data_IF_223926970172
#
_entry.id   IF_223926970172
#
_cell.length_a   1.000
_cell.length_b   1.000
_cell.length_c   1.000
_cell.angle_alpha   90.00
_cell.angle_beta   90.00
_cell.angle_gamma   90.00
#
_symmetry.space_group_name_H-M   'P 1'
#
loop_
_entity.id
_entity.type
_entity.pdbx_description
1 polymer ?
#
# COMPACT_ATOMS: atom_id res chain seq x y z
N UNK A 1 -3.38 -14.07 1.77
CA UNK A 1 -3.89 -13.70 0.73
C UNK A 1 -3.37 -11.99 0.62
N UNK A 2 -3.85 -11.65 0.56
CA UNK A 2 -4.53 -9.81 0.67
C UNK A 2 -2.97 -9.33 1.37
N UNK A 3 -2.89 -9.71 2.87
CA UNK A 3 -1.67 -9.14 3.51
C UNK A 3 -0.55 -9.27 3.18
N UNK A 4 0.09 -10.05 2.32
CA UNK A 4 1.31 -10.13 1.41
C UNK A 4 1.26 -8.12 0.27
N UNK A 5 0.44 -7.80 0.03
CA UNK A 5 0.08 -6.54 -0.51
C UNK A 5 0.40 -5.55 0.56
N UNK A 6 -0.45 -5.56 1.45
CA UNK A 6 -0.25 -4.90 2.64
C UNK A 6 1.35 -4.73 3.15
N UNK A 7 1.79 -5.63 3.13
CA UNK A 7 2.67 -5.61 3.96
C UNK A 7 4.25 -4.83 2.64
N UNK A 8 4.27 -5.07 2.00
CA UNK A 8 4.73 -4.66 0.76
C UNK A 8 4.62 -3.17 0.70
N UNK A 9 3.32 -2.50 0.88
CA UNK A 9 2.81 -1.40 0.46
C UNK A 9 3.75 -0.56 1.95
N UNK A 10 3.60 -0.72 3.12
CA UNK A 10 3.92 -0.43 4.50
C UNK A 10 5.42 -0.73 4.87
N UNK A 11 6.01 -1.57 4.52
CA UNK A 11 7.54 -2.68 4.93
C UNK A 11 8.21 -2.16 3.66
N UNK A 12 8.29 -2.12 2.78
CA UNK A 12 8.90 -2.75 1.93
C UNK A 12 9.10 -1.09 0.74
N UNK A 13 7.82 -0.26 0.30
CA UNK A 13 7.68 0.61 0.03
C UNK A 13 7.91 1.85 1.30
N UNK A 14 7.83 1.23 2.13
CA UNK A 14 7.58 2.80 3.01
C UNK A 14 6.33 3.69 3.38
N UNK A 15 5.39 3.28 2.86
CA UNK A 15 4.43 4.30 2.83
C UNK A 15 3.18 4.39 3.64
N UNK A 16 3.60 5.60 4.97
CA UNK A 16 3.00 5.64 5.80
C UNK A 16 1.77 5.79 6.16
N UNK A 17 0.83 5.59 7.04
CA UNK A 17 -0.64 5.96 7.19
C UNK A 17 -0.75 7.20 7.30
N UNK A 18 -1.71 7.28 6.26
CA UNK A 18 -2.14 8.77 6.34
C UNK A 18 -3.39 8.91 7.39
N UNK A 19 -2.76 10.10 7.92
CA UNK A 19 -3.23 10.48 9.36
C UNK A 19 -2.69 11.95 9.39
N UNK A 20 -3.36 12.74 10.66
CA UNK A 20 -3.37 14.51 10.70
C UNK A 20 -1.38 14.15 11.03
N UNK A 21 -0.70 15.13 10.58
CA UNK A 21 0.66 15.21 10.94
C UNK A 21 1.33 14.43 10.39
N UNK A 22 0.85 13.63 9.76
CA UNK A 22 1.92 12.78 8.61
C UNK A 22 2.07 13.23 7.28
N UNK A 23 1.34 14.04 6.44
CA UNK A 23 1.75 14.80 5.55
C UNK A 23 1.72 16.18 5.45
N UNK A 24 2.72 16.66 4.73
CA UNK A 24 2.66 18.43 4.65
C UNK A 24 1.40 19.01 3.86
N UNK A 25 0.81 20.08 4.95
CA UNK A 25 -0.38 20.57 4.37
C UNK A 25 0.35 21.91 4.06
N UNK A 26 -0.43 22.82 2.49
CA UNK A 26 -0.02 24.05 2.14
C UNK A 26 -0.59 25.29 3.39
N UNK A 27 -1.15 24.50 4.41
CA UNK A 27 -1.70 25.52 5.52
C UNK A 27 -0.44 25.49 6.30
N UNK A 28 0.53 24.93 6.29
CA UNK A 28 1.61 25.02 7.77
C UNK A 28 2.56 25.75 6.96
N UNK A 29 2.53 26.24 5.86
CA UNK A 29 3.41 27.09 5.54
C UNK A 29 3.04 28.90 6.05
N UNK A 30 2.44 29.17 6.64
CA UNK A 30 1.64 30.44 6.68
C UNK A 30 2.45 31.53 7.74
N UNK A 31 4.30 31.14 7.41
CA UNK A 31 4.94 31.34 8.51
C UNK A 31 6.28 32.33 8.16
N UNK A 32 6.63 31.97 6.80
CA UNK A 32 7.86 32.30 6.42
C UNK A 32 7.74 33.25 4.75
N UNK A 33 7.78 34.30 4.30
CA UNK A 33 7.68 34.85 3.66
C UNK A 33 9.50 34.91 3.03
N UNK A 34 9.73 34.40 2.60
CA UNK A 34 11.23 34.10 1.64
C UNK A 34 11.85 32.97 0.13
N UNK A 35 11.07 33.37 -0.71
CA UNK A 35 12.19 33.02 -1.46
C UNK A 35 13.26 31.61 -2.43
N UNK A 36 12.75 30.64 -1.39
CA UNK A 36 13.86 29.86 -1.36
C UNK A 36 12.67 28.53 -0.99
N UNK A 37 12.50 27.63 -2.51
CA UNK A 37 11.63 26.45 -2.38
C UNK A 37 12.50 25.18 -1.40
N UNK A 38 11.92 25.30 -0.01
CA UNK A 38 12.92 24.45 0.99
C UNK A 38 11.72 23.22 1.00
N UNK A 39 12.53 21.87 0.46
CA UNK A 39 10.93 20.99 0.51
C UNK A 39 10.63 20.78 2.20
N UNK A 40 9.03 20.73 1.52
CA UNK A 40 8.60 20.73 2.71
C UNK A 40 9.22 19.37 4.18
N UNK A 41 8.72 19.78 5.32
CA UNK A 41 9.49 19.09 6.02
C UNK A 41 8.50 17.22 6.74
N UNK A 42 7.44 17.53 5.92
CA UNK A 42 6.94 15.81 5.86
C UNK A 42 6.42 15.95 4.24
N UNK A 43 6.23 14.50 3.72
CA UNK A 43 6.47 13.89 2.08
C UNK A 43 4.77 14.98 2.26
N UNK A 44 4.54 15.02 1.06
CA UNK A 44 3.38 15.45 0.36
C UNK A 44 2.10 14.17 -0.13
N UNK A 45 1.03 14.41 -0.61
CA UNK A 45 0.48 13.28 -0.94
C UNK A 45 0.61 13.32 -2.43
N UNK A 46 1.65 14.04 -3.14
CA UNK A 46 2.23 13.28 -4.02
C UNK A 46 3.17 12.90 -4.21
N UNK A 47 4.06 13.12 -3.20
CA UNK A 47 5.29 12.04 -2.96
C UNK A 47 4.53 10.42 -2.67
N UNK A 48 3.86 10.66 -1.70
CA UNK A 48 3.01 9.11 -1.78
C UNK A 48 2.72 8.34 -2.28
N UNK A 49 1.46 9.20 -3.41
CA UNK A 49 0.97 8.46 -4.85
C UNK A 49 2.18 7.96 -5.61
N UNK A 50 3.10 9.51 -5.63
CA UNK A 50 4.22 8.66 -6.59
C UNK A 50 5.48 7.61 -6.41
N UNK A 51 5.62 7.50 -5.28
CA UNK A 51 6.17 5.84 -4.37
C UNK A 51 5.11 4.79 -5.04
N UNK A 52 4.12 4.88 -4.74
CA UNK A 52 3.23 3.83 -5.05
C UNK A 52 3.25 3.71 -7.25
N UNK A 53 2.89 5.00 -7.86
CA UNK A 53 2.96 4.75 -8.51
C UNK A 53 3.86 4.03 -9.58
N UNK A 54 5.41 4.74 -9.40
CA UNK A 54 6.85 4.20 -9.58
C UNK A 54 7.22 2.50 -8.98
N UNK A 55 6.25 1.81 -7.87
CA UNK A 55 6.52 0.59 -7.88
C UNK A 55 5.17 -0.37 -8.84
N UNK A 56 4.31 0.78 -9.07
CA UNK A 56 3.55 -0.03 -10.51
C UNK A 56 4.08 -0.62 -11.73
N UNK A 57 5.02 0.57 -11.78
CA UNK A 57 5.49 1.23 -12.93
C UNK A 57 6.52 0.36 -13.47
N UNK A 58 7.34 -0.01 -12.35
CA UNK A 58 8.72 -1.14 -11.98
C UNK A 58 7.95 -2.83 -12.34
N UNK A 59 6.96 -2.76 -12.10
CA UNK A 59 5.98 -4.65 -12.06
C UNK A 59 6.37 -4.69 -10.26
N UNK A 60 6.94 -4.19 -9.32
CA UNK A 60 6.84 -4.78 -8.15
C UNK A 60 5.95 -5.11 -7.62
N UNK A 61 4.37 -4.12 -7.37
CA UNK A 61 3.09 -4.54 -6.58
C UNK A 61 2.87 -5.33 -7.98
N UNK A 62 3.23 -5.60 -8.99
CA UNK A 62 2.59 -6.69 -10.01
C UNK A 62 2.58 -7.81 -9.66
N UNK A 63 3.80 -7.85 -8.96
CA UNK A 63 4.69 -9.50 -8.88
C UNK A 63 4.12 -10.13 -7.75
N UNK A 64 3.83 -8.87 -6.40
CA UNK A 64 3.60 -9.24 -5.40
C UNK A 64 1.71 -9.59 -5.28
N UNK A 65 0.76 -9.27 -6.46
CA UNK A 65 -0.32 -9.34 -6.73
C UNK A 65 -0.67 -10.58 -7.01
N UNK A 66 0.18 -11.21 -7.99
CA UNK A 66 0.50 -12.65 -9.00
C UNK A 66 1.20 -13.58 -7.66
N UNK A 67 2.05 -13.49 -6.45
CA UNK A 67 1.74 -14.26 -5.53
C UNK A 67 0.75 -13.97 -5.10
N UNK A 68 -0.06 -12.98 -4.54
CA UNK A 68 -1.32 -13.56 -3.69
C UNK A 68 -2.16 -14.13 -4.25
N UNK A 69 -2.46 -14.08 -5.87
CA UNK A 69 -3.66 -15.23 -6.43
C UNK A 69 -2.80 -16.27 -6.73
N UNK A 70 -1.65 -16.95 -6.72
CA UNK A 70 -1.12 -17.77 -6.34
C UNK A 70 -1.36 -18.70 -5.24
N UNK A 71 -1.37 -17.68 -4.19
CA UNK A 71 -1.41 -18.62 -2.79
C UNK A 71 -2.49 -18.51 -2.57
N UNK A 72 -3.97 -17.89 -3.11
CA UNK A 72 -5.06 -18.14 -3.56
C UNK A 72 -5.58 -19.57 -4.07
N UNK A 73 -4.81 -19.55 -5.19
CA UNK A 73 -4.94 -20.62 -6.03
C UNK A 73 -4.63 -21.97 -5.85
N UNK A 74 -3.42 -22.47 -5.13
CA UNK A 74 -3.07 -23.67 -3.94
C UNK A 74 -3.53 -23.49 -2.82
N UNK A 75 -4.28 -22.30 -1.90
CA UNK A 75 -5.18 -23.01 -1.17
C UNK A 75 -6.64 -23.61 -1.31
N UNK A 76 -7.30 -23.04 -2.92
CA UNK A 76 -8.35 -23.88 -3.47
C UNK A 76 -7.98 -25.26 -3.59
N UNK A 77 -6.71 -25.25 -4.47
CA UNK A 77 -6.85 -26.48 -4.75
C UNK A 77 -6.35 -27.69 -3.53
N UNK A 78 -6.56 -27.40 -2.54
CA UNK A 78 -6.04 -28.24 -1.15
C UNK A 78 -7.26 -28.01 -0.23
N UNK A 79 -8.34 -27.09 -0.87
CA UNK A 79 -9.63 -27.48 0.11
C UNK A 79 -10.61 -27.33 -1.18
N UNK A 80 -11.12 -27.99 -1.95
CA UNK A 80 -12.11 -28.27 -2.96
C UNK A 80 -13.34 -27.82 -2.39
N UNK A 81 -13.58 -27.95 -1.22
CA UNK A 81 -14.90 -27.92 -0.62
C UNK A 81 -15.19 -26.89 -0.35
N UNK A 82 -14.38 -25.82 -0.05
CA UNK A 82 -14.70 -24.24 -0.15
C UNK A 82 -14.79 -23.53 -1.31
N UNK A 83 -15.27 -23.88 -2.49
CA UNK A 83 -16.00 -23.57 -3.46
C UNK A 83 -17.68 -23.09 -3.62
N UNK A 84 -18.13 -24.32 -2.49
CA UNK A 84 -19.47 -24.55 -2.34
C UNK A 84 -20.53 -23.07 -1.31
N UNK A 85 -18.92 -22.96 -0.46
CA UNK A 85 -19.61 -22.55 0.81
C UNK A 85 -18.80 -21.70 1.44
N UNK A 86 -18.46 -20.46 0.52
CA UNK A 86 -17.30 -19.24 0.90
C UNK A 86 -17.13 -18.85 2.10
N UNK A 87 -18.65 -18.41 2.96
CA UNK A 87 -18.55 -17.79 4.00
C UNK A 87 -18.05 -18.45 5.30
N UNK A 88 -18.06 -19.93 5.27
CA UNK A 88 -17.34 -20.59 6.35
C UNK A 88 -16.26 -21.10 6.45
N UNK A 89 -15.38 -20.98 5.39
CA UNK A 89 -13.84 -21.25 5.26
C UNK A 89 -12.75 -20.00 6.01
N UNK A 90 -14.04 -18.79 6.18
CA UNK A 90 -13.02 -17.61 6.40
C UNK A 90 -12.49 -17.20 7.95
N UNK A 91 -13.22 -18.41 8.29
CA UNK A 91 -13.18 -18.21 10.01
C UNK A 91 -11.80 -18.86 10.28
N UNK A 92 -10.97 -19.68 9.88
CA UNK A 92 -9.72 -20.01 10.48
C UNK A 92 -8.17 -19.56 9.83
N UNK A 93 -8.43 -18.32 9.79
CA UNK A 93 -7.50 -17.34 10.21
C UNK A 93 -7.12 -16.48 11.03
#
# INVERSE_FOLDING_TARGET
>A
ASRKMYTHVRQNLKLPFIVEGTLWRPSDSAKTPDGEATPPPLPTMGDVVGIAYDAIRRGSLYTVAVECIRDVEQDMGKYPHCLVNYPTCASRI
#
